data_IF_564842162168
#
_entry.id   IF_564842162168
#
_cell.length_a   1.000
_cell.length_b   1.000
_cell.length_c   1.000
_cell.angle_alpha   90.00
_cell.angle_beta   90.00
_cell.angle_gamma   90.00
#
_symmetry.space_group_name_H-M   'P 1'
#
loop_
_entity.id
_entity.type
_entity.pdbx_description
1 polymer ?
#
# COMPACT_ATOMS: atom_id res chain seq x y z
N UNK A 1 75.97 -13.02 25.04
CA UNK A 1 75.21 -12.16 26.09
C UNK A 1 74.00 -13.40 25.79
N UNK A 2 73.50 -13.46 27.46
CA UNK A 2 72.66 -14.86 27.50
C UNK A 2 71.48 -14.66 27.52
N UNK A 3 70.41 -15.54 26.71
CA UNK A 3 69.07 -15.26 26.57
C UNK A 3 68.39 -15.22 27.35
N UNK A 4 68.45 -15.42 29.09
CA UNK A 4 67.92 -15.14 29.76
C UNK A 4 67.38 -13.65 30.08
N UNK A 5 69.06 -12.64 29.81
CA UNK A 5 69.09 -11.35 30.47
C UNK A 5 67.71 -10.50 29.26
N UNK A 6 67.87 -11.26 28.09
CA UNK A 6 66.90 -10.93 27.32
C UNK A 6 65.53 -10.85 27.58
N UNK A 7 64.92 -12.10 28.21
CA UNK A 7 64.07 -12.62 28.30
C UNK A 7 63.11 -11.23 29.63
N UNK A 8 63.85 -11.40 30.64
CA UNK A 8 64.05 -10.36 31.86
C UNK A 8 64.14 -8.87 31.32
N UNK A 9 64.95 -8.00 30.62
CA UNK A 9 64.67 -6.83 29.68
C UNK A 9 63.56 -6.88 28.93
N UNK A 10 62.57 -7.56 28.09
CA UNK A 10 61.46 -7.80 27.91
C UNK A 10 59.78 -7.76 28.72
N UNK A 11 60.63 -8.61 29.84
CA UNK A 11 58.86 -8.60 30.78
C UNK A 11 59.20 -7.56 31.52
N UNK A 12 60.24 -6.61 31.85
CA UNK A 12 60.50 -5.27 32.86
C UNK A 12 60.07 -4.44 31.61
N UNK A 13 60.12 -4.04 30.65
CA UNK A 13 60.07 -3.15 29.97
C UNK A 13 58.04 -3.62 29.32
N UNK A 14 57.53 -4.86 29.65
CA UNK A 14 56.01 -4.85 29.36
C UNK A 14 55.47 -4.49 30.41
N UNK A 15 55.79 -4.74 31.94
CA UNK A 15 55.42 -3.74 32.60
C UNK A 15 55.88 -2.30 32.78
N UNK A 16 56.56 -1.82 32.51
CA UNK A 16 56.65 -0.26 32.61
C UNK A 16 56.00 0.41 31.64
N UNK A 17 55.93 -0.64 30.50
CA UNK A 17 54.68 0.23 29.38
C UNK A 17 53.01 -0.11 29.97
N UNK A 18 52.91 -0.87 30.84
CA UNK A 18 51.66 -0.71 31.13
C UNK A 18 51.20 -0.08 32.36
N UNK A 19 52.74 0.16 33.45
CA UNK A 19 52.01 1.41 34.15
C UNK A 19 51.69 3.06 33.58
N UNK A 20 52.18 3.09 32.27
CA UNK A 20 52.02 3.84 31.90
C UNK A 20 50.45 4.63 31.41
N UNK A 21 49.76 2.97 31.00
CA UNK A 21 47.92 3.47 30.88
C UNK A 21 47.32 4.01 32.01
N UNK A 22 47.62 3.52 33.37
CA UNK A 22 47.10 3.87 34.61
C UNK A 22 46.78 5.37 35.18
N UNK A 23 47.67 6.25 34.49
CA UNK A 23 47.83 8.20 34.96
C UNK A 23 46.78 8.62 33.97
N UNK A 24 45.70 8.01 33.37
CA UNK A 24 45.45 8.61 32.44
C UNK A 24 44.04 8.87 32.81
N UNK A 25 43.78 8.77 33.72
CA UNK A 25 42.15 8.62 34.15
C UNK A 25 41.72 9.65 35.26
N UNK A 26 42.32 11.43 35.07
CA UNK A 26 41.48 12.44 36.19
C UNK A 26 41.16 13.39 35.18
N UNK A 27 39.73 13.13 34.66
CA UNK A 27 38.76 14.10 34.37
C UNK A 27 37.53 13.06 34.29
N UNK A 28 37.06 13.18 35.11
CA UNK A 28 35.09 13.41 35.16
C UNK A 28 34.81 14.28 34.05
N UNK A 29 34.43 13.58 32.68
CA UNK A 29 34.10 14.73 32.05
C UNK A 29 33.12 15.52 32.41
N UNK A 30 33.11 16.73 32.91
CA UNK A 30 32.31 17.90 33.11
C UNK A 30 30.69 17.75 32.42
N UNK A 31 31.06 16.85 30.89
CA UNK A 31 30.58 17.18 29.93
C UNK A 31 29.59 15.77 29.60
N UNK A 32 29.29 15.22 30.59
CA UNK A 32 28.26 13.98 30.62
C UNK A 32 27.05 14.33 30.85
N UNK A 33 26.06 14.23 30.32
CA UNK A 33 24.49 15.38 30.25
C UNK A 33 23.89 14.68 31.99
N UNK A 34 24.01 15.60 32.48
CA UNK A 34 23.47 15.40 34.19
C UNK A 34 21.68 15.21 34.49
N UNK A 35 21.12 15.35 32.90
CA UNK A 35 19.63 15.00 32.69
C UNK A 35 19.70 14.75 31.27
N UNK A 36 19.11 13.74 30.66
CA UNK A 36 18.24 13.16 29.64
C UNK A 36 16.88 13.15 29.36
N UNK A 37 16.57 13.86 28.27
CA UNK A 37 15.34 14.45 28.05
C UNK A 37 14.85 13.14 27.95
N UNK A 38 13.10 12.37 29.03
CA UNK A 38 12.31 11.32 28.80
C UNK A 38 12.29 10.83 27.45
N UNK A 39 11.51 9.78 26.89
CA UNK A 39 11.03 9.21 25.84
C UNK A 39 9.51 10.07 25.53
N UNK A 40 9.35 10.53 26.54
CA UNK A 40 7.72 10.79 27.04
C UNK A 40 8.02 12.35 26.57
N UNK A 41 8.99 12.84 27.22
CA UNK A 41 9.43 14.50 26.43
C UNK A 41 9.54 14.69 25.00
N UNK A 42 10.65 13.49 24.52
CA UNK A 42 11.14 13.67 23.18
C UNK A 42 10.00 13.48 22.26
N UNK A 43 8.70 12.50 22.46
CA UNK A 43 7.98 12.08 21.94
C UNK A 43 6.96 13.42 21.76
N UNK A 44 6.72 13.96 23.03
CA UNK A 44 6.06 15.30 22.84
C UNK A 44 6.22 16.56 22.30
N UNK A 45 7.86 16.60 21.94
CA UNK A 45 8.54 17.75 21.50
C UNK A 45 8.87 17.29 19.67
N UNK A 46 8.75 15.77 19.35
CA UNK A 46 8.50 15.86 17.94
C UNK A 46 7.38 15.73 17.64
N UNK A 47 6.19 15.36 18.09
CA UNK A 47 4.89 15.37 17.49
C UNK A 47 4.55 17.18 17.33
N UNK A 48 5.06 17.72 18.18
CA UNK A 48 4.92 19.45 18.22
C UNK A 48 5.66 19.67 17.04
N UNK A 49 6.87 19.25 16.75
CA UNK A 49 7.98 19.89 15.62
C UNK A 49 7.03 19.24 14.75
N UNK A 50 7.06 17.86 14.38
CA UNK A 50 5.98 17.18 12.89
C UNK A 50 4.51 18.46 12.64
N UNK A 51 3.91 18.79 13.91
CA UNK A 51 2.55 19.80 13.91
C UNK A 51 2.93 21.43 13.15
N UNK A 52 4.14 21.64 13.24
CA UNK A 52 4.73 22.99 12.90
C UNK A 52 5.39 23.21 11.16
N UNK A 53 5.51 21.47 10.81
CA UNK A 53 6.03 21.50 9.86
C UNK A 53 7.41 21.73 9.70
N UNK A 54 7.66 21.52 10.79
CA UNK A 54 9.77 21.04 11.42
C UNK A 54 10.16 19.63 11.35
N UNK A 55 9.53 18.92 9.59
CA UNK A 55 9.60 17.92 9.43
C UNK A 55 11.20 17.30 9.75
N UNK A 56 12.44 17.82 9.59
CA UNK A 56 13.87 17.50 9.84
C UNK A 56 13.62 17.33 11.78
N UNK A 57 13.88 18.49 12.45
CA UNK A 57 13.84 18.49 13.77
C UNK A 57 12.81 17.51 14.04
N UNK A 58 12.08 17.37 13.91
CA UNK A 58 10.31 15.82 14.06
C UNK A 58 11.66 14.37 13.78
N UNK A 59 11.83 14.64 12.98
CA UNK A 59 12.86 13.23 12.36
C UNK A 59 14.25 12.95 13.61
N UNK A 60 14.91 13.99 13.82
CA UNK A 60 15.55 14.34 14.88
C UNK A 60 15.10 13.68 16.58
N UNK A 61 14.11 13.99 16.34
CA UNK A 61 14.14 14.00 17.73
C UNK A 61 13.32 12.88 18.15
N UNK A 62 12.72 12.22 17.37
CA UNK A 62 12.26 10.63 17.76
C UNK A 62 13.47 9.53 17.26
N UNK A 63 14.41 10.09 16.30
CA UNK A 63 15.74 9.35 16.39
C UNK A 63 16.20 9.40 17.78
N UNK A 64 16.29 10.65 18.91
CA UNK A 64 16.97 10.38 19.90
C UNK A 64 16.01 9.89 20.89
N UNK A 65 14.12 9.55 21.14
CA UNK A 65 13.48 8.76 21.54
C UNK A 65 14.07 7.61 21.29
N UNK A 66 14.52 7.08 20.32
CA UNK A 66 14.62 5.43 19.51
C UNK A 66 15.96 4.74 20.27
N UNK A 67 16.51 6.00 20.20
CA UNK A 67 18.29 6.00 20.64
C UNK A 67 17.64 5.90 22.28
N UNK A 68 17.15 5.92 23.08
CA UNK A 68 17.12 5.82 24.27
C UNK A 68 16.13 4.31 24.66
N UNK A 69 15.49 4.03 23.74
CA UNK A 69 14.81 2.55 23.81
C UNK A 69 14.62 2.11 22.54
N UNK A 70 15.24 1.34 21.72
CA UNK A 70 15.19 0.75 20.55
C UNK A 70 14.13 -0.22 19.98
N UNK A 71 13.06 -0.38 21.18
CA UNK A 71 11.84 -0.81 21.49
C UNK A 71 10.85 -0.38 21.36
N UNK A 72 11.15 0.70 21.41
CA UNK A 72 9.84 1.96 21.63
C UNK A 72 9.03 2.23 20.26
N UNK A 73 8.07 1.11 19.86
CA UNK A 73 7.86 1.38 18.37
C UNK A 73 7.04 2.69 17.89
N UNK A 74 6.61 3.47 19.37
CA UNK A 74 5.63 4.82 18.78
C UNK A 74 6.79 5.79 18.07
N UNK A 75 8.15 5.50 18.29
CA UNK A 75 9.36 6.70 17.90
C UNK A 75 9.55 5.80 16.31
N UNK A 76 9.31 4.92 16.11
CA UNK A 76 9.31 4.23 14.89
C UNK A 76 8.03 5.37 13.83
N UNK A 77 6.84 4.94 14.12
CA UNK A 77 5.85 5.76 13.36
C UNK A 77 6.26 7.22 13.21
N UNK A 78 6.57 8.16 14.39
CA UNK A 78 7.16 9.18 14.37
C UNK A 78 8.06 9.69 12.98
N UNK A 79 9.40 8.76 12.91
CA UNK A 79 10.50 8.27 11.90
C UNK A 79 9.59 8.45 10.91
N UNK A 80 8.62 7.19 10.94
CA UNK A 80 8.07 7.07 9.30
C UNK A 80 7.11 8.46 8.86
N UNK A 81 6.21 9.17 9.73
CA UNK A 81 5.47 10.05 9.29
C UNK A 81 6.31 11.22 8.90
N UNK A 82 7.32 11.26 9.35
CA UNK A 82 8.28 12.23 9.41
C UNK A 82 9.59 12.43 7.60
N UNK A 83 9.81 11.05 7.56
CA UNK A 83 10.26 10.63 6.32
C UNK A 83 9.40 10.69 5.13
N UNK A 84 8.24 10.47 5.40
CA UNK A 84 6.93 10.77 4.12
C UNK A 84 7.19 12.08 4.22
N UNK A 85 6.97 12.99 4.60
CA UNK A 85 7.04 14.73 5.10
C UNK A 85 8.45 15.11 3.92
N UNK A 86 9.65 14.17 4.18
CA UNK A 86 10.95 14.36 3.52
C UNK A 86 10.65 14.01 2.47
N UNK A 87 10.05 13.26 1.73
CA UNK A 87 9.80 12.86 0.76
C UNK A 87 10.63 11.50 0.27
N UNK A 88 11.30 10.67 1.76
CA UNK A 88 11.93 9.75 1.71
C UNK A 88 11.50 8.28 2.33
N UNK A 89 10.74 7.86 0.82
CA UNK A 89 9.50 7.05 1.17
C UNK A 89 10.28 5.45 1.40
N UNK A 90 11.70 5.61 1.09
CA UNK A 90 12.71 3.80 1.07
C UNK A 90 12.26 4.02 3.00
N UNK A 91 13.37 5.11 3.43
CA UNK A 91 13.26 5.61 4.87
C UNK A 91 11.53 5.45 5.18
N UNK A 92 10.75 5.74 5.21
CA UNK A 92 9.77 5.64 5.69
C UNK A 92 8.90 4.18 6.10
N UNK A 93 9.02 3.17 4.53
CA UNK A 93 8.49 2.48 4.22
C UNK A 93 9.54 1.18 6.04
N UNK A 94 10.71 1.46 5.74
CA UNK A 94 12.00 0.98 6.71
C UNK A 94 11.04 0.89 7.88
N UNK A 95 11.19 2.38 8.59
CA UNK A 95 10.27 2.81 9.78
C UNK A 95 9.27 1.53 10.14
N UNK A 96 8.12 1.84 8.80
CA UNK A 96 6.97 1.26 9.46
C UNK A 96 6.60 -0.42 9.23
N UNK A 97 7.61 -0.84 8.44
CA UNK A 97 7.76 -2.11 8.28
C UNK A 97 8.09 -3.02 9.79
N UNK A 98 9.36 -1.83 10.57
CA UNK A 98 9.42 -2.42 11.68
C UNK A 98 8.64 -2.76 12.52
N UNK A 99 7.59 -1.58 12.74
CA UNK A 99 6.34 -1.63 13.66
C UNK A 99 5.42 -2.84 13.30
N UNK A 100 5.40 -3.13 11.58
CA UNK A 100 4.04 -4.36 10.95
C UNK A 100 4.92 -5.66 11.59
N UNK A 101 6.35 -5.78 11.92
CA UNK A 101 7.33 -7.07 12.96
C UNK A 101 6.88 -6.98 14.01
N UNK A 102 6.79 -5.77 14.79
CA UNK A 102 7.17 -5.90 16.19
C UNK A 102 6.26 -5.88 17.29
N UNK A 103 4.82 -5.00 16.32
CA UNK A 103 3.58 -4.59 17.24
C UNK A 103 3.40 -5.78 17.45
N UNK A 104 1.92 -6.04 18.45
CA UNK A 104 1.51 -7.33 19.34
C UNK A 104 -0.20 -6.60 18.85
N UNK A 105 -0.71 -7.54 17.74
CA UNK A 105 -2.66 -7.33 17.30
C UNK A 105 -3.22 -7.92 18.36
N UNK A 106 -4.37 -6.56 19.16
CA UNK A 106 -4.97 -6.33 19.72
C UNK A 106 -4.64 -5.88 21.15
N UNK A 107 -2.96 -5.32 20.69
CA UNK A 107 -2.39 -4.29 21.87
C UNK A 107 -1.95 -3.25 21.44
N UNK A 108 -1.35 -3.07 19.86
CA UNK A 108 -0.75 -2.08 19.19
C UNK A 108 -1.73 -1.88 18.18
N UNK A 109 -3.10 -1.99 17.73
CA UNK A 109 -3.44 -1.72 16.59
C UNK A 109 -4.09 -0.59 16.15
N UNK A 110 -3.79 0.63 16.96
CA UNK A 110 -4.27 2.08 16.58
C UNK A 110 -2.71 2.59 15.57
N UNK A 111 -1.48 1.52 16.09
CA UNK A 111 -0.60 2.22 15.86
C UNK A 111 0.48 0.90 15.03
N UNK A 112 -0.64 0.10 14.59
CA UNK A 112 -0.23 -0.88 13.80
C UNK A 112 -1.05 -0.53 12.29
N UNK A 113 -2.24 0.08 12.94
CA UNK A 113 -3.01 0.23 11.77
C UNK A 113 -2.28 1.83 10.70
N UNK A 114 -1.91 2.60 11.90
CA UNK A 114 -1.32 3.99 10.92
C UNK A 114 0.29 3.44 10.57
N UNK A 115 0.81 2.61 11.07
CA UNK A 115 1.79 1.92 10.29
C UNK A 115 1.70 1.19 8.78
N UNK A 116 0.45 0.61 8.76
CA UNK A 116 0.19 -0.11 7.73
C UNK A 116 -0.14 1.37 6.33
N UNK A 117 -1.22 2.54 7.00
CA UNK A 117 -1.83 3.62 6.58
C UNK A 117 -0.14 3.54 6.00
N UNK A 118 1.06 4.19 6.39
CA UNK A 118 2.52 4.83 6.13
C UNK A 118 2.40 3.83 4.72
N UNK A 119 2.48 2.27 4.86
CA UNK A 119 3.08 1.30 4.79
C UNK A 119 2.07 1.56 2.85
N UNK A 120 0.88 1.59 2.77
CA UNK A 120 0.03 1.78 1.47
C UNK A 120 0.78 2.86 1.02
N UNK A 121 0.98 4.37 1.46
CA UNK A 121 1.88 5.31 0.60
C UNK A 121 2.80 5.11 0.32
N UNK A 122 4.02 4.34 0.86
CA UNK A 122 4.98 4.26 0.36
C UNK A 122 4.86 3.22 -0.71
N UNK A 123 4.26 2.08 -0.62
CA UNK A 123 4.27 1.27 -2.04
C UNK A 123 3.07 1.60 -3.27
N UNK A 124 2.54 2.87 -2.78
CA UNK A 124 1.71 3.48 -3.99
C UNK A 124 3.07 4.82 -4.71
N UNK A 125 3.81 5.16 -3.74
CA UNK A 125 4.94 6.27 -4.59
C UNK A 125 5.90 5.19 -5.33
N UNK A 126 6.53 3.62 -4.36
CA UNK A 126 7.20 3.05 -5.11
C UNK A 126 6.81 2.64 -6.72
N UNK A 127 5.90 2.70 -6.34
CA UNK A 127 5.23 1.93 -7.93
C UNK A 127 5.19 2.64 -8.72
N UNK A 128 5.14 4.19 -8.21
CA UNK A 128 4.66 5.43 -9.17
C UNK A 128 6.23 6.20 -9.85
N UNK A 129 6.63 5.86 -8.94
CA UNK A 129 8.71 5.95 -9.15
C UNK A 129 9.07 5.21 -9.90
N UNK A 130 9.38 3.68 -9.97
CA UNK A 130 9.45 2.18 -10.65
C UNK A 130 8.66 2.78 -11.88
N UNK A 131 7.53 3.13 -12.46
CA UNK A 131 6.61 3.29 -13.39
C UNK A 131 7.26 4.55 -14.31
N UNK A 132 7.32 5.83 -13.75
CA UNK A 132 7.92 7.00 -14.22
C UNK A 132 9.92 6.99 -14.95
N UNK A 133 10.57 6.11 -13.57
CA UNK A 133 11.56 5.57 -14.37
C UNK A 133 11.85 4.72 -15.34
N UNK A 134 10.79 3.84 -15.90
CA UNK A 134 10.88 2.27 -16.18
C UNK A 134 11.58 1.50 -16.04
N UNK A 135 11.80 1.70 -15.04
CA UNK A 135 12.81 0.86 -14.50
C UNK A 135 12.25 -0.94 -13.68
N UNK A 136 10.66 -0.60 -13.38
CA UNK A 136 9.87 -1.68 -13.51
C UNK A 136 9.59 -2.56 -13.55
N UNK A 137 9.80 -4.03 -13.69
CA UNK A 137 8.95 -4.80 -14.51
C UNK A 137 7.55 -4.97 -13.71
N UNK A 138 7.18 -5.28 -14.79
CA UNK A 138 5.28 -5.49 -14.80
C UNK A 138 5.05 -6.54 -13.38
N UNK A 139 5.63 -7.11 -13.30
CA UNK A 139 5.75 -8.22 -11.74
C UNK A 139 5.75 -7.13 -10.17
N UNK A 140 6.90 -5.99 -10.37
CA UNK A 140 7.27 -5.52 -9.67
C UNK A 140 6.14 -4.31 -9.13
N UNK A 141 5.36 -3.30 -10.87
CA UNK A 141 4.87 -2.68 -10.12
C UNK A 141 3.31 -3.33 -9.71
N UNK A 142 2.90 -4.63 -10.46
CA UNK A 142 1.60 -5.22 -10.05
C UNK A 142 1.88 -5.51 -8.30
N UNK A 143 2.79 -6.29 -8.12
CA UNK A 143 3.23 -6.47 -6.85
C UNK A 143 2.82 -5.35 -5.27
N UNK A 144 3.66 -4.42 -6.27
CA UNK A 144 3.70 -3.09 -4.99
C UNK A 144 1.79 -2.33 -4.97
N UNK A 145 1.27 -2.47 -6.31
CA UNK A 145 0.08 -2.25 -6.70
C UNK A 145 -1.18 -2.58 -5.39
N UNK A 146 -0.61 -4.15 -5.56
CA UNK A 146 -1.32 -5.11 -4.66
C UNK A 146 -1.14 -4.87 -2.97
N UNK A 147 0.17 -4.79 -2.66
CA UNK A 147 0.93 -4.60 -1.83
C UNK A 147 -0.24 -3.44 -1.32
N UNK A 148 0.00 -2.17 -1.90
CA UNK A 148 -0.77 -1.22 -0.88
C UNK A 148 -1.81 -1.05 -1.02
N UNK A 149 -2.89 -1.89 -1.66
CA UNK A 149 -4.19 -2.06 -1.41
C UNK A 149 -4.68 -2.89 -0.22
N UNK A 150 -3.32 -4.47 -0.31
CA UNK A 150 -3.36 -5.10 1.19
C UNK A 150 -3.10 -4.33 2.42
N UNK A 151 -2.55 -3.18 2.54
CA UNK A 151 -2.03 -2.53 3.39
C UNK A 151 -3.45 -1.86 4.20
N UNK A 152 -3.95 -0.82 2.96
CA UNK A 152 -5.02 -0.62 3.53
C UNK A 152 -5.98 -1.24 3.94
N UNK A 153 -6.34 -2.29 3.41
CA UNK A 153 -7.44 -3.28 3.93
C UNK A 153 -7.48 -3.97 4.95
N UNK A 154 -6.04 -3.60 5.71
CA UNK A 154 -5.05 -4.08 7.22
C UNK A 154 -5.57 -2.99 7.58
N UNK A 155 -5.90 -1.95 7.38
CA UNK A 155 -6.35 -0.95 8.34
C UNK A 155 -7.53 -0.53 8.40
N UNK A 156 -8.68 -1.08 7.40
CA UNK A 156 -10.05 -0.99 7.42
C UNK A 156 -10.45 -2.26 8.48
N UNK A 157 -9.32 -3.16 8.47
CA UNK A 157 -9.66 -4.26 9.27
C UNK A 157 -9.61 -4.16 10.95
N UNK A 158 -8.68 -3.63 11.23
CA UNK A 158 -8.21 -2.94 12.98
C UNK A 158 -8.73 -1.49 12.97
N UNK A 159 -9.58 -0.76 11.64
CA UNK A 159 -9.90 0.33 12.69
C UNK A 159 -10.97 0.88 11.89
N UNK A 160 -11.64 -0.08 10.95
CA UNK A 160 -12.90 0.29 10.39
C UNK A 160 -12.85 1.27 9.11
N UNK A 161 -13.67 2.12 8.35
CA UNK A 161 -14.28 2.90 7.37
C UNK A 161 -13.64 4.14 7.85
N UNK A 162 -13.96 4.51 9.06
CA UNK A 162 -13.74 6.01 9.95
C UNK A 162 -12.60 6.10 10.23
N UNK A 163 -11.62 5.34 9.81
CA UNK A 163 -9.99 5.29 10.34
C UNK A 163 -9.60 7.24 9.88
N UNK A 164 -9.34 7.64 11.31
CA UNK A 164 -8.00 8.87 10.91
C UNK A 164 -7.08 8.78 12.24
N UNK A 165 -6.34 9.10 11.76
CA UNK A 165 -4.79 9.37 12.36
C UNK A 165 -5.02 9.97 13.61
N UNK A 166 -4.24 10.01 14.49
CA UNK A 166 -4.68 10.64 15.94
C UNK A 166 -3.30 11.30 16.18
N UNK A 167 -3.24 12.56 16.06
CA UNK A 167 -2.47 13.64 16.70
C UNK A 167 -1.41 14.14 15.38
N UNK A 168 -1.06 13.40 14.35
CA UNK A 168 -0.26 13.46 13.11
C UNK A 168 -1.41 13.02 12.11
N UNK A 169 -0.85 14.19 10.83
CA UNK A 169 -1.27 14.11 9.65
C UNK A 169 -3.12 13.57 9.43
N UNK A 170 -3.52 14.79 9.85
CA UNK A 170 -4.72 14.72 9.45
C UNK A 170 -5.76 14.32 8.46
N UNK A 171 -4.21 15.05 6.92
CA UNK A 171 -5.13 14.43 5.76
C UNK A 171 -5.06 13.33 5.51
N UNK A 172 -4.23 12.04 5.56
CA UNK A 172 -4.01 10.92 5.29
C UNK A 172 -4.83 9.81 6.18
N UNK A 173 -6.31 9.94 5.89
CA UNK A 173 -7.12 9.21 6.59
C UNK A 173 -8.01 7.91 5.59
N UNK A 174 -9.33 7.67 6.04
CA UNK A 174 -9.98 6.44 5.27
C UNK A 174 -10.31 6.77 3.66
N UNK A 175 -10.39 8.12 3.53
CA UNK A 175 -10.32 9.25 2.54
C UNK A 175 -9.30 8.68 1.37
N UNK A 176 -8.16 9.13 1.81
CA UNK A 176 -7.17 8.66 1.05
C UNK A 176 -6.55 7.68 0.67
N UNK A 177 -6.85 6.80 2.29
CA UNK A 177 -6.81 4.84 1.57
C UNK A 177 -7.97 4.72 0.68
N UNK A 178 -9.05 4.95 0.06
CA UNK A 178 -9.98 4.33 -0.50
C UNK A 178 -9.53 5.29 -1.84
N UNK A 179 -8.88 6.54 -2.04
CA UNK A 179 -8.31 7.14 -3.32
C UNK A 179 -6.73 6.24 -3.72
N UNK A 180 -5.95 5.42 -2.86
CA UNK A 180 -4.93 4.87 -2.84
C UNK A 180 -5.48 3.70 -3.92
N UNK A 181 -6.12 2.81 -3.04
CA UNK A 181 -7.05 1.75 -3.57
C UNK A 181 -7.48 1.83 -5.04
N UNK A 182 -8.12 2.95 -4.78
CA UNK A 182 -9.00 3.10 -6.17
C UNK A 182 -7.84 3.36 -7.35
N UNK A 183 -7.09 3.91 -7.21
CA UNK A 183 -5.90 4.16 -7.96
C UNK A 183 -4.93 2.78 -8.39
N UNK A 184 -4.30 1.73 -7.41
CA UNK A 184 -4.15 0.45 -7.86
C UNK A 184 -4.92 -0.06 -8.21
N UNK A 185 -5.95 -0.33 -7.95
CA UNK A 185 -6.99 -0.72 -8.80
C UNK A 185 -6.90 -0.72 -9.92
N UNK A 186 -7.11 0.76 -10.80
CA UNK A 186 -6.72 0.98 -12.35
C UNK A 186 -5.68 0.30 -12.36
N UNK A 187 -4.51 0.41 -11.74
CA UNK A 187 -3.57 -0.08 -12.54
C UNK A 187 -3.21 -1.61 -12.65
N UNK A 188 -4.13 -1.89 -11.73
CA UNK A 188 -3.97 -3.53 -12.37
C UNK A 188 -4.94 -4.12 -13.30
N UNK A 189 -5.54 -3.02 -13.70
CA UNK A 189 -7.07 -3.13 -14.87
C UNK A 189 -8.16 -3.42 -14.14
N UNK A 190 -8.62 -3.39 -12.41
CA UNK A 190 -9.32 -3.64 -12.10
C UNK A 190 -10.45 -2.97 -11.65
N UNK A 191 -11.02 -2.42 -13.35
CA UNK A 191 -11.32 -0.86 -13.08
C UNK A 191 -12.96 -1.41 -12.18
N UNK A 192 -13.32 -2.16 -12.20
CA UNK A 192 -14.73 -2.08 -11.07
C UNK A 192 -14.44 -1.66 -9.55
N UNK A 193 -13.59 -2.56 -9.07
CA UNK A 193 -13.41 -2.17 -7.89
C UNK A 193 -12.70 -0.46 -7.67
N UNK A 194 -11.79 -0.35 -8.89
CA UNK A 194 -11.32 1.33 -8.83
C UNK A 194 -12.17 2.20 -8.78
N UNK A 195 -13.63 1.89 -9.44
CA UNK A 195 -14.73 2.66 -9.41
C UNK A 195 -15.53 2.21 -8.01
N UNK A 196 -15.68 1.53 -7.80
CA UNK A 196 -16.22 1.30 -5.93
C UNK A 196 -15.50 1.93 -5.00
N UNK A 197 -13.99 1.91 -5.03
CA UNK A 197 -13.40 2.92 -4.09
C UNK A 197 -14.02 4.16 -4.34
N UNK A 198 -13.22 4.79 -5.44
CA UNK A 198 -13.99 5.83 -5.83
C UNK A 198 -15.34 6.51 -5.79
N UNK A 199 -16.42 5.96 -5.94
CA UNK A 199 -17.76 5.91 -5.25
C UNK A 199 -18.03 6.49 -3.83
N UNK A 200 -17.07 5.27 -3.04
CA UNK A 200 -17.11 5.84 -1.35
C UNK A 200 -16.50 7.36 -1.02
N UNK A 201 -15.30 8.07 -2.17
CA UNK A 201 -14.89 9.58 -2.05
C UNK A 201 -16.35 10.21 -2.93
N UNK A 202 -16.39 9.62 -3.56
CA UNK A 202 -16.65 10.82 -4.74
C UNK A 202 -18.29 10.15 -5.44
N UNK A 203 -19.30 9.86 -5.09
CA UNK A 203 -20.33 8.99 -5.20
C UNK A 203 -20.89 9.65 -6.85
N UNK A 204 -20.79 10.88 -6.84
CA UNK A 204 -21.21 11.82 -8.19
C UNK A 204 -20.79 11.32 -9.29
N UNK A 205 -18.85 10.94 -9.57
CA UNK A 205 -18.43 11.22 -10.72
C UNK A 205 -18.56 9.71 -11.91
N UNK A 206 -18.67 8.40 -10.93
CA UNK A 206 -19.19 7.74 -11.65
C UNK A 206 -20.18 7.73 -12.56
N UNK A 207 -21.14 7.52 -11.76
CA UNK A 207 -22.41 7.45 -12.57
C UNK A 207 -22.74 9.18 -13.64
N UNK A 208 -22.21 10.01 -13.49
CA UNK A 208 -22.10 11.25 -14.47
C UNK A 208 -21.49 11.01 -15.47
N UNK A 209 -19.99 9.94 -15.08
CA UNK A 209 -18.98 9.19 -16.44
C UNK A 209 -20.19 8.00 -16.94
N UNK A 210 -20.76 7.44 -16.86
CA UNK A 210 -21.72 6.49 -17.46
C UNK A 210 -22.99 7.41 -18.30
N UNK A 211 -23.67 8.38 -17.29
CA UNK A 211 -24.32 9.17 -18.29
C UNK A 211 -24.10 9.55 -19.46
N UNK A 212 -22.65 9.89 -19.40
CA UNK A 212 -21.56 10.55 -20.53
C UNK A 212 -21.20 9.32 -21.66
N UNK A 213 -20.92 8.72 -21.55
CA UNK A 213 -20.06 7.54 -22.07
C UNK A 213 -21.15 5.79 -22.17
N UNK A 214 -21.87 5.97 -21.20
CA UNK A 214 -22.38 4.20 -21.43
C UNK A 214 -23.26 4.23 -22.43
N UNK A 215 -23.57 3.61 -22.92
CA UNK A 215 -24.51 3.10 -24.09
C UNK A 215 -24.81 1.86 -23.75
N UNK A 216 -26.35 1.72 -23.13
CA UNK A 216 -26.80 0.44 -23.18
C UNK A 216 -27.25 -0.45 -24.64
N UNK A 217 -26.81 -1.54 -24.35
CA UNK A 217 -27.30 -2.98 -25.43
C UNK A 217 -28.46 -3.43 -24.95
N UNK A 218 -29.62 -3.63 -25.53
CA UNK A 218 -30.86 -4.50 -25.64
C UNK A 218 -30.81 -5.86 -26.16
N UNK A 219 -30.50 -6.72 -25.62
CA UNK A 219 -30.66 -8.24 -25.84
C UNK A 219 -29.62 -8.79 -27.08
N UNK A 220 -28.81 -8.34 -26.88
CA UNK A 220 -27.54 -8.86 -28.00
C UNK A 220 -27.56 -10.44 -27.34
N UNK A 221 -27.65 -11.31 -28.70
CA UNK A 221 -27.60 -12.71 -28.91
C UNK A 221 -26.35 -13.26 -28.93
N UNK A 222 -25.50 -13.93 -27.78
CA UNK A 222 -24.22 -13.95 -27.87
C UNK A 222 -23.98 -15.65 -27.72
N UNK A 223 -23.41 -16.53 -28.58
CA UNK A 223 -22.68 -18.01 -28.51
C UNK A 223 -22.19 -17.96 -26.93
N UNK A 224 -21.96 -18.66 -26.54
CA UNK A 224 -20.69 -19.61 -24.83
C UNK A 224 -19.98 -20.39 -25.83
N UNK A 225 -18.80 -19.86 -25.61
CA UNK A 225 -17.53 -20.47 -25.71
C UNK A 225 -16.83 -20.98 -24.57
N UNK A 226 -15.98 -21.93 -25.39
CA UNK A 226 -15.10 -22.51 -24.08
C UNK A 226 -13.64 -21.89 -24.50
N UNK A 227 -13.09 -21.24 -23.46
CA UNK A 227 -11.42 -20.53 -23.46
C UNK A 227 -10.94 -21.68 -22.66
N UNK A 228 -10.00 -21.62 -23.66
CA UNK A 228 -8.70 -22.19 -22.78
C UNK A 228 -7.47 -21.53 -22.72
N UNK A 229 -6.84 -21.54 -21.48
CA UNK A 229 -5.79 -20.94 -21.17
C UNK A 229 -5.12 -21.33 -19.93
N UNK A 230 -3.89 -22.25 -20.88
CA UNK A 230 -3.07 -23.51 -20.44
C UNK A 230 -3.90 -24.38 -19.83
N UNK A 231 -3.71 -24.68 -18.28
CA UNK A 231 -4.71 -25.82 -17.66
C UNK A 231 -6.35 -25.05 -16.88
N UNK A 232 -6.38 -23.77 -17.52
CA UNK A 232 -7.42 -23.27 -17.10
C UNK A 232 -8.39 -23.23 -18.26
N UNK A 233 -9.68 -23.80 -18.02
CA UNK A 233 -10.55 -23.46 -19.00
C UNK A 233 -12.30 -22.80 -18.08
N UNK A 234 -12.48 -21.70 -19.16
CA UNK A 234 -13.28 -20.50 -18.80
C UNK A 234 -14.27 -20.65 -19.53
N UNK A 235 -15.86 -20.15 -19.52
CA UNK A 235 -16.92 -20.37 -20.34
C UNK A 235 -17.26 -18.49 -20.34
N UNK A 236 -17.31 -18.62 -21.56
CA UNK A 236 -17.43 -16.89 -22.24
C UNK A 236 -18.43 -16.77 -22.91
N UNK A 237 -19.01 -15.15 -22.64
CA UNK A 237 -19.61 -14.43 -23.50
C UNK A 237 -19.06 -13.17 -24.38
N UNK A 238 -18.48 -13.40 -25.61
CA UNK A 238 -17.95 -12.10 -26.20
C UNK A 238 -18.77 -11.00 -27.00
N UNK A 239 -19.44 -10.01 -26.07
CA UNK A 239 -20.23 -8.97 -26.45
C UNK A 239 -19.30 -8.37 -27.77
N UNK A 240 -20.21 -8.29 -28.76
CA UNK A 240 -19.81 -7.24 -30.30
C UNK A 240 -19.24 -6.11 -30.32
N UNK A 241 -19.95 -5.24 -28.83
CA UNK A 241 -19.35 -4.16 -28.30
C UNK A 241 -18.19 -4.62 -27.86
N UNK A 242 -16.96 -3.33 -27.97
CA UNK A 242 -15.48 -3.47 -26.69
C UNK A 242 -16.44 -2.59 -26.02
N UNK A 243 -15.55 -2.92 -25.00
CA UNK A 243 -16.08 -1.84 -23.60
C UNK A 243 -17.11 -2.32 -22.52
N UNK A 244 -17.04 -3.44 -22.46
CA UNK A 244 -18.81 -4.04 -21.67
C UNK A 244 -17.68 -3.26 -20.42
N UNK A 245 -19.01 -2.90 -19.70
CA UNK A 245 -18.95 -2.18 -18.53
C UNK A 245 -19.57 -2.85 -17.34
N UNK A 246 -20.54 -3.07 -17.44
CA UNK A 246 -22.35 -3.15 -16.77
C UNK A 246 -23.05 -4.39 -17.39
N UNK A 247 -23.10 -5.39 -16.25
CA UNK A 247 -23.78 -6.54 -16.80
C UNK A 247 -25.38 -6.20 -16.14
N UNK A 248 -26.42 -5.82 -17.18
CA UNK A 248 -27.88 -5.80 -16.81
C UNK A 248 -28.85 -6.89 -16.35
N UNK A 249 -28.36 -7.56 -17.72
CA UNK A 249 -29.32 -9.28 -17.18
C UNK A 249 -28.74 -10.13 -18.32
N UNK A 250 -28.50 -11.19 -17.90
CA UNK A 250 -28.33 -12.45 -18.80
C UNK A 250 -29.04 -13.49 -18.48
N UNK A 251 -29.56 -14.29 -19.37
CA UNK A 251 -30.62 -15.10 -19.94
C UNK A 251 -30.48 -16.41 -20.83
N UNK A 252 -30.12 -17.30 -19.99
CA UNK A 252 -29.93 -18.87 -21.41
C UNK A 252 -31.15 -19.07 -22.24
N UNK A 253 -31.08 -19.51 -23.42
CA UNK A 253 -32.01 -20.38 -24.38
C UNK A 253 -32.31 -21.32 -23.47
N UNK A 254 -31.57 -22.11 -22.40
CA UNK A 254 -31.60 -23.42 -22.05
C UNK A 254 -32.16 -23.01 -20.23
N UNK A 255 -33.37 -23.37 -20.07
CA UNK A 255 -34.21 -23.28 -19.01
C UNK A 255 -33.88 -24.45 -18.09
N UNK A 256 -33.43 -23.42 -16.93
CA UNK A 256 -32.47 -24.06 -15.80
C UNK A 256 -31.16 -24.46 -15.26
N UNK A 257 -30.42 -23.68 -16.16
CA UNK A 257 -28.97 -23.77 -15.76
C UNK A 257 -28.86 -22.74 -14.96
N UNK A 258 -27.99 -23.45 -13.55
CA UNK A 258 -27.93 -22.23 -12.65
C UNK A 258 -26.31 -21.81 -12.49
N UNK A 259 -25.72 -20.37 -12.72
CA UNK A 259 -24.37 -20.19 -12.79
C UNK A 259 -24.38 -18.46 -12.32
N UNK A 260 -22.81 -18.43 -12.31
CA UNK A 260 -22.94 -16.75 -11.72
C UNK A 260 -21.77 -16.51 -12.92
N UNK A 261 -21.87 -15.01 -13.22
CA UNK A 261 -21.36 -14.01 -14.02
C UNK A 261 -20.43 -13.06 -14.05
N UNK A 262 -19.27 -12.72 -14.23
CA UNK A 262 -18.27 -11.90 -14.07
C UNK A 262 -17.91 -11.25 -15.18
N UNK A 263 -17.84 -9.31 -15.19
CA UNK A 263 -17.63 -8.92 -16.16
C UNK A 263 -15.88 -8.99 -16.25
N UNK A 264 -15.27 -9.25 -17.39
CA UNK A 264 -13.61 -9.40 -17.24
C UNK A 264 -13.59 -7.38 -18.58
N UNK A 265 -13.77 -6.70 -18.10
CA UNK A 265 -12.96 -5.68 -18.84
C UNK A 265 -12.13 -5.61 -19.55
N UNK A 266 -10.75 -6.24 -19.38
CA UNK A 266 -9.75 -6.43 -20.21
C UNK A 266 -9.97 -6.90 -21.24
N UNK A 267 -10.47 -7.96 -21.31
CA UNK A 267 -11.16 -9.20 -22.25
C UNK A 267 -12.41 -8.75 -23.11
N UNK A 268 -12.69 -7.75 -22.92
CA UNK A 268 -14.32 -7.65 -23.20
C UNK A 268 -15.43 -9.17 -23.11
N UNK A 269 -15.30 -9.99 -22.41
CA UNK A 269 -15.69 -11.09 -21.59
C UNK A 269 -16.46 -10.40 -20.49
N UNK A 270 -17.80 -11.66 -20.59
CA UNK A 270 -18.23 -12.12 -19.56
C UNK A 270 -18.41 -13.77 -19.11
N UNK A 271 -17.40 -13.78 -18.16
CA UNK A 271 -17.11 -15.17 -17.43
C UNK A 271 -17.88 -15.81 -16.94
N UNK A 272 -19.00 -17.26 -17.12
CA UNK A 272 -19.94 -18.01 -16.80
C UNK A 272 -19.32 -18.75 -15.98
N UNK A 273 -19.74 -18.72 -14.67
CA UNK A 273 -18.67 -19.92 -13.52
C UNK A 273 -20.23 -21.24 -13.49
N UNK A 274 -20.52 -22.45 -13.67
CA UNK A 274 -21.34 -23.33 -13.45
C UNK A 274 -21.61 -23.42 -12.00
N UNK A 275 -22.39 -23.10 -11.52
CA UNK A 275 -23.10 -23.73 -10.08
C UNK A 275 -23.33 -25.18 -9.80
N UNK A 276 -23.20 -26.09 -8.77
CA UNK A 276 -23.41 -27.13 -8.61
C UNK A 276 -24.84 -28.10 -9.26
N UNK A 277 -24.33 -28.95 -10.13
CA UNK A 277 -25.29 -29.55 -10.79
C UNK A 277 -25.62 -29.34 -12.40
N UNK A 278 -24.73 -28.08 -13.05
CA UNK A 278 -24.82 -26.91 -13.84
C UNK A 278 -24.04 -27.69 -14.58
N UNK A 279 -24.16 -28.12 -15.91
CA UNK A 279 -23.28 -28.25 -17.30
C UNK A 279 -22.98 -27.52 -18.49
N UNK A 280 -22.40 -26.97 -18.75
CA UNK A 280 -22.14 -26.44 -20.02
C UNK A 280 -22.05 -27.21 -21.03
N UNK A 281 -22.57 -26.28 -22.32
CA UNK A 281 -22.53 -26.96 -23.55
C UNK A 281 -22.24 -26.08 -24.30
N UNK A 282 -21.11 -26.04 -25.76
CA UNK A 282 -20.97 -24.74 -26.21
C UNK A 282 -21.88 -24.66 -27.75
N UNK A 283 -21.94 -23.68 -28.31
CA UNK A 283 -22.93 -23.39 -29.05
C UNK A 283 -24.43 -22.77 -28.46
N UNK A 284 -24.30 -22.54 -27.35
CA UNK A 284 -25.69 -22.64 -26.39
C UNK A 284 -25.52 -20.83 -26.37
N UNK A 285 -26.60 -20.27 -26.82
CA UNK A 285 -27.10 -19.12 -27.38
C UNK A 285 -27.52 -18.32 -25.66
N UNK A 286 -27.06 -17.16 -25.18
CA UNK A 286 -27.81 -15.96 -24.56
C UNK A 286 -27.65 -15.03 -24.95
N UNK A 287 -29.09 -14.57 -24.42
CA UNK A 287 -29.87 -12.88 -24.35
C UNK A 287 -29.37 -12.17 -22.93
N UNK A 288 -28.36 -11.08 -23.96
CA UNK A 288 -27.34 -9.76 -22.72
C UNK A 288 -27.64 -9.15 -22.89
N UNK A 289 -28.38 -8.25 -21.71
CA UNK A 289 -28.43 -6.92 -21.55
C UNK A 289 -27.36 -6.21 -21.03
N UNK A 290 -26.41 -5.37 -21.57
CA UNK A 290 -25.34 -4.88 -21.09
C UNK A 290 -25.27 -2.89 -21.24
N UNK A 291 -24.30 -2.66 -20.40
CA UNK A 291 -23.64 -0.87 -20.90
C UNK A 291 -22.23 -1.38 -21.15
N UNK A 292 -22.03 -0.77 -22.48
CA UNK A 292 -20.46 -0.82 -22.92
C UNK A 292 -20.37 0.71 -23.25
N UNK A 293 -18.93 0.96 -22.95
CA UNK A 293 -18.48 2.57 -22.45
C UNK A 293 -18.14 2.74 -24.46
N UNK A 294 -18.42 3.72 -25.34
CA UNK A 294 -18.19 3.60 -26.20
C UNK A 294 -16.76 4.70 -26.93
N UNK A 295 -16.00 5.18 -25.86
CA UNK A 295 -14.74 6.24 -26.10
C UNK A 295 -14.23 5.40 -24.54
N UNK A 296 -14.27 4.30 -24.17
CA UNK A 296 -13.17 3.92 -23.69
C UNK A 296 -11.72 4.54 -23.01
N UNK A 297 -11.59 4.95 -23.97
CA UNK A 297 -9.87 5.43 -24.17
C UNK A 297 -10.17 6.74 -22.61
N UNK A 298 -11.00 7.17 -23.31
CA UNK A 298 -11.49 8.91 -22.99
C UNK A 298 -11.94 8.33 -21.35
N UNK A 299 -13.10 7.53 -21.50
CA UNK A 299 -13.21 7.29 -19.82
C UNK A 299 -12.52 6.83 -19.01
N UNK A 300 -11.76 5.98 -19.02
CA UNK A 300 -10.54 5.56 -17.94
C UNK A 300 -9.46 6.68 -17.87
N UNK A 301 -9.17 7.51 -18.91
CA UNK A 301 -8.49 8.79 -18.90
C UNK A 301 -8.85 9.54 -18.25
N UNK A 302 -10.45 9.98 -17.86
CA UNK A 302 -10.93 10.90 -16.65
C UNK A 302 -10.78 9.89 -15.29
N UNK A 303 -11.29 8.98 -15.35
CA UNK A 303 -11.13 8.33 -14.30
C UNK A 303 -9.54 8.16 -13.46
N UNK A 304 -8.87 8.10 -13.73
CA UNK A 304 -7.54 8.34 -13.42
C UNK A 304 -7.06 9.48 -13.10
N UNK A 305 -7.57 10.59 -14.26
CA UNK A 305 -7.26 12.28 -14.13
C UNK A 305 -8.02 12.86 -12.99
N UNK A 306 -9.29 12.12 -12.67
CA UNK A 306 -10.11 12.76 -11.73
C UNK A 306 -9.37 11.98 -10.24
N UNK A 307 -9.54 10.09 -10.38
CA UNK A 307 -8.57 9.69 -8.93
C UNK A 307 -7.37 10.80 -8.68
N UNK A 308 -6.67 11.08 -9.08
CA UNK A 308 -5.22 11.91 -9.30
C UNK A 308 -5.50 13.10 -8.74
N UNK A 309 -6.61 13.88 -9.02
CA UNK A 309 -6.49 15.41 -9.14
C UNK A 309 -7.21 15.27 -6.89
N UNK A 310 -7.93 14.00 -7.24
CA UNK A 310 -8.53 14.18 -5.69
C UNK A 310 -7.26 13.45 -4.28
N UNK A 311 -6.25 12.97 -4.86
CA UNK A 311 -5.22 12.25 -4.02
C UNK A 311 -4.59 13.37 -3.56
N UNK A 312 -4.17 14.66 -4.12
CA UNK A 312 -3.71 15.81 -3.86
C UNK A 312 -2.51 16.10 -2.59
N UNK A 313 -0.88 14.66 -3.17
CA UNK A 313 -0.47 14.82 -2.12
C UNK A 313 1.02 15.90 -2.44
#
# INVERSE_FOLDING_TARGET
>A
MNDKIKKTACAVLSLAALGIFMVGCDSSSDDIPTSWDSISHLMSQGWSQYNAGNFEEAYSTFLDANQRDAFYLPAYNGLGWSAVRLTDFLNAGTQFSFIQTSAVSGTDDELLADAYAGLCLSATIARSVLEISGEGSVEELDALAQSSIDYADSVFALMGEDYAPMGHDPGFGAHSLHLLKAQNYYYLLDFSRSEAELVIVDPGFVTGQLETYGVQVDGEVIELAMQVDGEDTSWVLTPAMAGIHDLLSIISAEAGWDYSSEVEFGNNSIVLTALEGTTFEEDVEFTVIYVYIDNLPQYLYELIDHIQSLIGL
#
